data_IF_799201263098
#
_entry.id   IF_799201263098
#
_cell.length_a   1.000
_cell.length_b   1.000
_cell.length_c   1.000
_cell.angle_alpha   90.00
_cell.angle_beta   90.00
_cell.angle_gamma   90.00
#
_symmetry.space_group_name_H-M   'P 1'
#
loop_
_entity.id
_entity.type
_entity.pdbx_description
1 polymer ?
#
# COMPACT_ATOMS: atom_id res chain seq x y z
N UNK A 1 44.90 -112.35 12.73
CA UNK A 1 44.40 -111.77 11.43
C UNK A 1 42.92 -111.10 11.78
N UNK A 2 42.11 -110.38 12.45
CA UNK A 2 41.12 -110.13 12.81
C UNK A 2 41.01 -108.68 13.10
N UNK A 3 42.15 -107.74 13.03
CA UNK A 3 41.86 -106.72 13.75
C UNK A 3 41.55 -105.47 12.28
N UNK A 4 41.90 -106.01 11.15
CA UNK A 4 41.76 -104.86 10.06
C UNK A 4 40.16 -104.81 9.49
N UNK A 5 39.07 -105.56 9.76
CA UNK A 5 37.69 -105.75 9.17
C UNK A 5 36.77 -104.78 9.67
N UNK A 6 36.90 -104.80 11.30
CA UNK A 6 36.21 -103.28 12.14
C UNK A 6 36.47 -102.57 11.95
N UNK A 7 37.66 -101.61 11.25
CA UNK A 7 38.22 -100.42 11.31
C UNK A 7 37.37 -99.82 9.40
N UNK A 8 37.78 -100.75 8.44
CA UNK A 8 36.98 -100.63 7.03
C UNK A 8 35.50 -100.54 6.94
N UNK A 9 34.93 -100.96 8.38
CA UNK A 9 33.37 -101.10 8.31
C UNK A 9 33.02 -100.36 9.25
N UNK A 10 33.51 -99.21 9.82
CA UNK A 10 33.76 -98.06 10.09
C UNK A 10 33.24 -96.90 9.62
N UNK A 11 34.51 -96.99 8.56
CA UNK A 11 35.00 -95.83 7.70
C UNK A 11 33.78 -95.89 6.68
N UNK A 12 33.43 -96.94 6.27
CA UNK A 12 32.60 -96.87 4.83
C UNK A 12 31.24 -96.69 5.92
N UNK A 13 31.12 -96.42 7.11
CA UNK A 13 29.32 -96.11 8.03
C UNK A 13 29.48 -94.20 7.94
N UNK A 14 30.71 -94.10 8.42
CA UNK A 14 31.34 -92.98 8.39
C UNK A 14 31.13 -91.68 7.00
N UNK A 15 31.46 -92.30 5.77
CA UNK A 15 31.32 -91.71 4.63
C UNK A 15 29.84 -91.84 3.94
N UNK A 16 29.20 -92.41 4.37
CA UNK A 16 27.84 -92.75 4.20
C UNK A 16 26.35 -91.91 5.20
N UNK A 17 27.51 -90.94 6.20
CA UNK A 17 26.59 -90.36 6.84
C UNK A 17 27.18 -88.78 6.83
N UNK A 18 28.02 -88.63 5.56
CA UNK A 18 27.84 -87.15 5.28
C UNK A 18 26.56 -86.48 4.49
N UNK A 19 26.19 -85.51 5.16
CA UNK A 19 25.32 -84.98 4.43
C UNK A 19 25.75 -84.14 3.06
N UNK A 20 25.28 -84.61 1.80
CA UNK A 20 25.55 -84.01 0.87
C UNK A 20 25.94 -82.93 0.57
N UNK A 21 26.97 -82.09 0.53
CA UNK A 21 27.32 -80.63 1.01
C UNK A 21 26.57 -80.13 -0.53
N UNK A 22 26.29 -80.71 -1.56
CA UNK A 22 25.15 -80.12 -2.60
C UNK A 22 24.00 -79.38 -2.22
N UNK A 23 23.58 -80.32 -1.45
CA UNK A 23 21.95 -80.07 -1.49
C UNK A 23 21.84 -78.82 -0.53
N UNK A 24 22.42 -77.91 0.13
CA UNK A 24 22.68 -76.94 1.64
C UNK A 24 22.74 -75.77 0.69
N UNK A 25 23.98 -75.47 -0.01
CA UNK A 25 24.62 -74.66 -0.93
C UNK A 25 23.54 -74.33 -2.40
N UNK A 26 22.78 -75.07 -2.67
CA UNK A 26 21.34 -74.78 -3.31
C UNK A 26 20.47 -73.89 -3.35
N UNK A 27 20.26 -74.58 -1.94
CA UNK A 27 18.85 -73.89 -0.96
C UNK A 27 19.41 -72.43 0.13
N UNK A 28 20.32 -72.44 -0.33
CA UNK A 28 20.90 -71.06 0.32
C UNK A 28 21.11 -70.10 -1.13
N UNK A 29 21.45 -70.68 -1.74
CA UNK A 29 21.28 -69.95 -3.46
C UNK A 29 20.04 -69.54 -3.59
N UNK A 30 18.51 -70.37 -3.72
CA UNK A 30 17.27 -70.25 -3.75
C UNK A 30 16.78 -68.98 -2.97
N UNK A 31 17.18 -69.25 -1.72
CA UNK A 31 17.05 -68.06 -0.16
C UNK A 31 17.39 -66.74 -1.01
N UNK A 32 18.62 -66.41 -0.84
CA UNK A 32 18.99 -65.35 -1.24
C UNK A 32 18.43 -64.77 -2.81
N UNK A 33 18.23 -65.45 -3.66
CA UNK A 33 17.05 -64.99 -4.79
C UNK A 33 15.99 -64.25 -4.45
N UNK A 34 15.35 -65.16 -3.10
CA UNK A 34 14.31 -64.43 -3.10
C UNK A 34 14.04 -63.56 -2.18
N UNK A 35 15.36 -63.35 -1.24
CA UNK A 35 15.68 -61.69 -0.29
C UNK A 35 15.72 -60.88 -1.52
N UNK A 36 16.45 -60.62 -2.46
CA UNK A 36 17.15 -60.15 -3.25
C UNK A 36 15.38 -59.60 -4.06
N UNK A 37 14.73 -60.56 -4.73
CA UNK A 37 13.53 -60.18 -4.97
C UNK A 37 12.70 -59.27 -4.68
N UNK A 38 12.23 -59.70 -3.19
CA UNK A 38 11.63 -58.89 -2.18
C UNK A 38 12.11 -57.70 -2.32
N UNK A 39 13.42 -57.35 -1.93
CA UNK A 39 13.91 -56.22 -1.83
C UNK A 39 13.54 -55.05 -3.08
N UNK A 40 13.79 -55.72 -4.28
CA UNK A 40 13.72 -55.39 -5.23
C UNK A 40 12.29 -54.50 -5.56
N UNK A 41 10.85 -55.61 -5.29
CA UNK A 41 9.91 -55.07 -5.37
C UNK A 41 9.34 -54.06 -4.04
N UNK A 42 9.93 -54.19 -2.72
CA UNK A 42 9.66 -53.06 -1.80
C UNK A 42 10.50 -51.57 -2.45
N UNK A 43 11.61 -52.09 -3.07
CA UNK A 43 12.22 -50.28 -3.45
C UNK A 43 11.47 -49.47 -4.31
N UNK A 44 10.89 -50.67 -5.77
CA UNK A 44 9.91 -50.35 -6.79
C UNK A 44 8.84 -49.38 -6.27
N UNK A 45 7.93 -50.29 -4.64
CA UNK A 45 6.66 -49.67 -4.28
C UNK A 45 7.62 -48.38 -3.97
N UNK A 46 8.34 -48.28 -3.36
CA UNK A 46 8.79 -46.90 -2.26
C UNK A 46 9.25 -45.95 -3.58
N UNK A 47 9.61 -46.23 -4.39
CA UNK A 47 9.92 -45.28 -5.70
C UNK A 47 8.85 -44.79 -6.35
N UNK A 48 7.53 -45.74 -6.47
CA UNK A 48 6.90 -45.33 -7.28
C UNK A 48 5.89 -44.11 -6.17
N UNK A 49 5.57 -44.71 -4.70
CA UNK A 49 5.07 -43.85 -3.93
C UNK A 49 5.69 -42.55 -4.06
N UNK A 50 6.89 -42.16 -3.90
CA UNK A 50 7.62 -41.13 -4.34
C UNK A 50 7.94 -40.30 -5.39
N UNK A 51 7.97 -41.03 -6.33
CA UNK A 51 7.52 -40.17 -7.38
C UNK A 51 5.71 -39.73 -7.87
N UNK A 52 5.01 -40.32 -7.68
CA UNK A 52 3.86 -39.62 -7.57
C UNK A 52 3.35 -38.53 -6.42
N UNK A 53 4.39 -39.08 -5.00
CA UNK A 53 4.52 -37.50 -4.16
C UNK A 53 4.95 -36.47 -4.85
N UNK A 54 6.25 -36.71 -5.42
CA UNK A 54 6.54 -35.10 -5.85
C UNK A 54 5.96 -34.94 -6.92
N UNK A 55 5.30 -35.43 -7.66
CA UNK A 55 4.48 -35.12 -8.62
C UNK A 55 3.27 -34.66 -8.23
N UNK A 56 2.77 -34.84 -7.45
CA UNK A 56 1.80 -33.79 -6.16
C UNK A 56 2.06 -32.19 -5.65
N UNK A 57 3.63 -32.53 -5.14
CA UNK A 57 4.18 -32.12 -4.40
C UNK A 57 4.82 -30.39 -5.88
N UNK A 58 5.03 -31.01 -7.06
CA UNK A 58 5.23 -30.26 -8.55
C UNK A 58 4.09 -29.73 -9.22
N UNK A 59 2.66 -30.33 -9.04
CA UNK A 59 1.51 -30.02 -9.36
C UNK A 59 1.03 -28.36 -8.62
N UNK A 60 0.96 -28.97 -7.77
CA UNK A 60 -0.15 -27.75 -6.60
C UNK A 60 0.41 -26.15 -7.00
N UNK A 61 2.16 -26.23 -6.29
CA UNK A 61 2.25 -25.40 -6.32
C UNK A 61 2.54 -24.38 -7.72
N UNK A 62 2.40 -24.94 -8.74
CA UNK A 62 2.52 -25.14 -10.48
C UNK A 62 0.78 -24.19 -10.93
N UNK A 63 -0.28 -25.25 -10.36
CA UNK A 63 -1.49 -24.03 -10.32
C UNK A 63 -1.69 -23.03 -9.25
N UNK A 64 -1.13 -22.81 -8.34
CA UNK A 64 -1.19 -21.22 -7.50
C UNK A 64 -0.14 -20.35 -8.13
N UNK A 65 0.79 -20.66 -8.64
CA UNK A 65 1.97 -19.68 -9.46
C UNK A 65 1.14 -19.17 -10.92
N UNK A 66 0.19 -19.91 -11.33
CA UNK A 66 -0.45 -19.58 -12.44
C UNK A 66 -1.61 -18.77 -12.02
N UNK A 67 -2.12 -18.95 -10.72
CA UNK A 67 -3.32 -17.86 -10.49
C UNK A 67 -2.52 -16.54 -9.99
N UNK A 68 -1.47 -16.64 -9.44
CA UNK A 68 -0.56 -15.45 -8.81
C UNK A 68 -0.74 -14.72 -10.15
N UNK A 69 0.23 -15.25 -11.07
CA UNK A 69 0.12 -14.47 -12.80
C UNK A 69 -0.88 -14.02 -12.78
N UNK A 70 -1.68 -14.82 -13.30
CA UNK A 70 -3.46 -14.05 -13.46
C UNK A 70 -3.76 -12.54 -12.59
N UNK A 71 -3.43 -13.41 -11.22
CA UNK A 71 -4.08 -12.09 -10.44
C UNK A 71 -2.77 -11.08 -10.65
N UNK A 72 -1.89 -11.29 -10.81
CA UNK A 72 -0.62 -9.83 -11.05
C UNK A 72 -1.35 -8.91 -12.44
N UNK A 73 -1.55 -10.00 -13.65
CA UNK A 73 -1.73 -9.23 -14.71
C UNK A 73 -2.83 -8.23 -14.46
N UNK A 74 -3.81 -8.74 -14.41
CA UNK A 74 -5.22 -8.05 -13.52
C UNK A 74 -4.93 -6.95 -12.74
N UNK A 75 -4.18 -6.76 -11.68
CA UNK A 75 -3.53 -5.40 -11.00
C UNK A 75 -3.00 -4.58 -11.84
N UNK A 76 -1.63 -4.84 -12.55
CA UNK A 76 -1.04 -4.43 -13.29
C UNK A 76 -1.75 -3.64 -14.26
N UNK A 77 -2.96 -3.90 -15.00
CA UNK A 77 -4.01 -3.67 -15.98
C UNK A 77 -4.62 -2.58 -15.55
N UNK A 78 -5.31 -2.71 -14.40
CA UNK A 78 -5.96 -2.12 -13.26
C UNK A 78 -5.69 -0.59 -12.85
N UNK A 79 -3.67 -0.47 -12.86
CA UNK A 79 -2.79 0.24 -12.60
C UNK A 79 -2.58 1.06 -13.75
N UNK A 80 -2.06 0.31 -14.91
CA UNK A 80 -1.93 0.95 -16.16
C UNK A 80 -3.69 1.95 -16.58
N UNK A 81 -4.27 1.47 -16.33
CA UNK A 81 -5.89 2.20 -16.42
C UNK A 81 -5.88 3.34 -15.60
N UNK A 82 -5.73 3.17 -14.23
CA UNK A 82 -6.13 3.97 -12.98
C UNK A 82 -4.82 5.12 -13.07
N UNK A 83 -3.80 4.95 -13.49
CA UNK A 83 -2.70 5.98 -13.42
C UNK A 83 -2.97 6.91 -14.01
N UNK A 84 -3.23 7.10 -15.70
CA UNK A 84 -3.75 8.55 -16.04
C UNK A 84 -4.66 9.24 -15.61
N UNK A 85 -5.36 8.67 -15.24
CA UNK A 85 -6.59 9.54 -14.32
C UNK A 85 -6.56 10.19 -13.49
N UNK A 86 -5.48 9.70 -12.63
CA UNK A 86 -4.90 10.33 -11.08
C UNK A 86 -4.00 11.58 -11.71
N UNK A 87 -2.85 11.29 -12.46
CA UNK A 87 -2.13 12.28 -13.18
C UNK A 87 -3.11 13.49 -13.97
N UNK A 88 -3.67 12.82 -14.41
CA UNK A 88 -5.03 14.64 -14.98
C UNK A 88 -5.75 15.20 -14.33
N UNK A 89 -6.05 14.24 -12.80
CA UNK A 89 -6.99 15.35 -11.64
C UNK A 89 -5.85 15.88 -11.07
N UNK A 90 -4.39 15.71 -10.49
CA UNK A 90 -3.41 16.37 -10.00
C UNK A 90 -3.15 17.71 -11.29
N UNK A 91 -3.04 17.28 -12.06
CA UNK A 91 -3.06 18.39 -12.97
C UNK A 91 -3.97 19.38 -12.97
N UNK A 92 -5.03 18.75 -13.18
CA UNK A 92 -6.39 19.95 -13.21
C UNK A 92 -6.62 20.62 -11.27
N UNK A 93 -6.31 19.69 -10.51
CA UNK A 93 -5.62 20.50 -9.00
C UNK A 93 -4.69 21.50 -9.26
N UNK A 94 -3.98 21.03 -9.64
CA UNK A 94 -2.28 22.63 -9.65
C UNK A 94 -3.01 23.82 -10.45
N UNK A 95 -4.14 23.47 -11.46
CA UNK A 95 -4.10 24.43 -12.36
C UNK A 95 -5.65 25.44 -11.41
N UNK A 96 -6.49 24.46 -10.61
CA UNK A 96 -7.66 25.30 -10.41
C UNK A 96 -6.61 26.16 -9.02
N UNK A 97 -5.78 25.26 -8.42
CA UNK A 97 -5.15 26.21 -7.53
C UNK A 97 -4.82 28.08 -7.84
N UNK A 98 -3.44 27.71 -8.85
CA UNK A 98 -2.89 28.56 -9.50
C UNK A 98 -4.20 29.48 -9.78
N UNK A 99 -5.25 29.39 -10.51
CA UNK A 99 -6.56 30.06 -10.43
C UNK A 99 -7.21 30.39 -9.13
N UNK A 100 -7.32 30.12 -8.58
CA UNK A 100 -7.95 30.62 -6.92
C UNK A 100 -6.94 31.64 -6.61
N UNK A 101 -5.82 30.86 -6.33
CA UNK A 101 -4.45 32.35 -6.31
C UNK A 101 -4.55 33.49 -6.98
N UNK A 102 -4.76 33.10 -8.28
CA UNK A 102 -4.88 34.44 -9.25
C UNK A 102 -5.85 35.11 -8.87
N UNK A 103 -7.26 34.37 -8.31
CA UNK A 103 -8.48 35.33 -8.11
C UNK A 103 -8.21 35.97 -6.88
N UNK A 104 -7.87 34.88 -6.13
CA UNK A 104 -7.15 36.14 -4.46
C UNK A 104 -6.83 37.13 -4.90
N UNK A 105 -5.61 37.05 -5.27
CA UNK A 105 -4.98 38.20 -5.08
C UNK A 105 -6.09 39.77 -5.91
N UNK A 106 -6.21 39.06 -7.19
CA UNK A 106 -7.15 40.47 -7.89
C UNK A 106 -8.64 40.75 -6.86
N UNK A 107 -9.28 39.96 -6.48
CA UNK A 107 -10.34 40.16 -5.20
C UNK A 107 -9.79 41.33 -4.28
N UNK A 108 -8.35 40.84 -3.59
CA UNK A 108 -7.78 41.52 -2.43
C UNK A 108 -7.14 42.72 -2.97
N UNK A 109 -6.83 42.82 -4.67
CA UNK A 109 -6.31 43.99 -5.13
C UNK A 109 -7.29 45.24 -5.22
N UNK A 110 -8.66 44.53 -5.55
CA UNK A 110 -9.84 45.34 -5.86
C UNK A 110 -10.83 46.09 -4.63
N UNK A 111 -10.55 45.12 -3.89
CA UNK A 111 -10.81 45.36 -2.21
C UNK A 111 -10.32 46.78 -1.74
N UNK A 112 -8.84 46.48 -1.67
CA UNK A 112 -7.76 47.58 -1.28
C UNK A 112 -8.24 48.61 -1.89
N UNK A 113 -8.06 48.69 -3.64
CA UNK A 113 -8.29 50.10 -4.31
C UNK A 113 -9.81 50.57 -3.66
N UNK A 114 -10.74 49.88 -3.68
CA UNK A 114 -12.29 50.20 -3.35
C UNK A 114 -12.18 51.05 -1.81
N UNK A 115 -10.98 50.36 -0.79
CA UNK A 115 -10.80 50.94 0.11
C UNK A 115 -9.74 52.09 0.23
N UNK A 116 -9.66 52.31 -0.57
CA UNK A 116 -7.82 53.39 -0.79
C UNK A 116 -8.82 55.04 -0.19
N UNK A 117 -9.91 54.65 -0.73
CA UNK A 117 -10.21 56.18 -0.32
C UNK A 117 -11.50 56.05 1.19
N UNK A 118 -11.71 55.27 1.42
CA UNK A 118 -12.51 55.10 2.66
C UNK A 118 -11.58 55.23 4.43
N UNK A 119 -12.07 56.05 4.75
CA UNK A 119 -11.41 57.05 5.79
C UNK A 119 -12.26 55.99 6.86
N UNK A 120 -11.74 55.57 8.30
CA UNK A 120 -12.63 55.09 9.30
C UNK A 120 -12.13 56.03 10.76
N UNK A 121 -13.09 56.23 11.12
CA UNK A 121 -12.76 57.05 12.38
C UNK A 121 -13.52 56.57 13.62
N UNK A 122 -13.17 56.29 14.54
CA UNK A 122 -13.14 55.89 15.73
C UNK A 122 -13.38 56.88 17.01
N UNK A 123 -14.42 56.60 17.82
CA UNK A 123 -14.75 57.28 18.81
C UNK A 123 -15.04 58.41 19.17
N UNK A 124 -16.12 58.82 17.96
CA UNK A 124 -17.47 59.66 17.54
C UNK A 124 -18.33 59.08 18.30
N UNK A 125 -18.76 59.49 19.72
CA UNK A 125 -19.99 59.78 20.38
C UNK A 125 -21.18 59.12 19.27
N UNK A 126 -22.18 58.49 19.53
CA UNK A 126 -23.50 58.19 18.97
C UNK A 126 -23.90 59.15 18.42
N UNK A 127 -24.68 59.94 17.52
CA UNK A 127 -26.29 60.38 17.67
C UNK A 127 -25.65 62.07 17.81
N UNK A 128 -24.60 62.06 17.62
CA UNK A 128 -23.78 63.37 17.80
C UNK A 128 -23.71 64.24 16.32
N UNK A 129 -23.90 63.42 15.30
CA UNK A 129 -23.67 63.55 13.74
C UNK A 129 -25.54 64.45 13.56
N UNK A 130 -26.15 64.00 14.27
CA UNK A 130 -27.53 65.04 13.74
C UNK A 130 -27.86 63.75 12.42
N UNK A 131 -29.22 64.90 12.08
CA UNK A 131 -29.82 64.03 10.72
C UNK A 131 -28.97 64.02 9.50
N UNK A 132 -27.80 64.83 9.04
CA UNK A 132 -26.92 64.25 7.98
C UNK A 132 -25.31 64.18 8.34
N UNK A 133 -25.35 62.87 8.32
CA UNK A 133 -23.65 62.27 8.47
C UNK A 133 -22.99 63.17 7.58
N UNK A 134 -23.00 63.59 6.41
CA UNK A 134 -22.18 64.08 5.45
C UNK A 134 -21.78 65.39 5.63
N UNK A 135 -22.60 66.10 5.92
CA UNK A 135 -22.43 67.52 6.45
C UNK A 135 -21.21 67.32 7.95
N UNK A 136 -21.57 66.83 8.75
CA UNK A 136 -21.12 66.58 10.16
C UNK A 136 -19.86 66.12 9.54
N UNK A 137 -19.36 64.74 8.64
CA UNK A 137 -18.16 64.05 8.84
C UNK A 137 -16.93 65.34 7.97
N UNK A 138 -17.83 65.93 7.09
CA UNK A 138 -17.26 67.07 5.80
C UNK A 138 -16.73 67.91 7.01
N UNK A 139 -17.62 69.34 7.92
CA UNK A 139 -17.08 69.76 8.93
C UNK A 139 -16.23 68.93 9.70
N UNK A 140 -16.12 68.34 10.40
CA UNK A 140 -15.31 67.44 11.37
C UNK A 140 -14.25 67.31 10.41
N UNK A 141 -14.06 67.06 9.88
CA UNK A 141 -12.96 66.94 8.96
C UNK A 141 -11.96 68.20 8.55
N UNK A 142 -12.50 69.16 8.05
CA UNK A 142 -11.74 70.10 7.64
C UNK A 142 -11.57 70.87 9.01
N UNK A 143 -12.17 71.03 10.09
CA UNK A 143 -11.77 71.89 11.33
C UNK A 143 -10.57 70.85 11.89
N UNK A 144 -11.07 69.52 12.21
CA UNK A 144 -9.48 68.64 13.00
C UNK A 144 -8.30 68.45 12.11
N UNK A 145 -8.40 68.25 11.17
CA UNK A 145 -7.80 67.47 10.31
C UNK A 145 -6.80 69.03 8.66
N UNK A 146 -7.87 69.57 8.66
CA UNK A 146 -7.56 70.51 7.22
C UNK A 146 -7.00 71.84 7.64
N UNK A 147 -7.15 72.28 9.21
CA UNK A 147 -6.93 73.07 9.39
C UNK A 147 -7.88 74.74 8.82
N UNK A 148 -8.93 74.14 8.24
CA UNK A 148 -10.05 75.06 7.51
C UNK A 148 -9.47 75.12 6.00
N UNK A 149 -8.59 74.32 5.83
CA UNK A 149 -8.09 74.29 4.30
C UNK A 149 -8.91 72.89 3.39
N UNK A 150 -9.89 73.16 2.35
CA UNK A 150 -10.31 72.35 1.55
C UNK A 150 -9.92 72.73 0.31
N UNK A 151 -10.00 71.99 -0.83
CA UNK A 151 -10.09 72.42 -2.08
C UNK A 151 -11.12 71.96 -2.35
N UNK A 152 -11.67 72.65 -3.67
CA UNK A 152 -13.19 72.47 -4.16
C UNK A 152 -13.84 71.52 -4.56
N UNK A 153 -12.77 70.75 -4.63
CA UNK A 153 -13.27 69.37 -4.96
C UNK A 153 -12.93 68.18 -3.51
N UNK A 154 -13.07 68.47 -2.49
CA UNK A 154 -13.50 67.83 -1.35
C UNK A 154 -14.60 67.79 -1.31
N UNK A 155 -15.25 66.04 -0.79
CA UNK A 155 -16.55 65.58 -1.21
C UNK A 155 -16.20 64.63 0.17
N UNK A 156 -17.33 64.72 0.93
CA UNK A 156 -17.13 62.82 1.50
C UNK A 156 -18.97 62.23 1.21
N UNK A 157 -18.51 61.03 0.24
CA UNK A 157 -19.15 60.45 -0.37
C UNK A 157 -19.59 58.77 0.47
N UNK A 158 -21.11 59.02 0.79
CA UNK A 158 -21.67 57.72 1.77
C UNK A 158 -20.74 57.26 2.84
N UNK A 159 -20.74 58.43 4.21
CA UNK A 159 -20.80 57.90 5.04
C UNK A 159 -22.00 56.96 5.66
N UNK A 160 -21.30 56.27 5.88
CA UNK A 160 -22.25 55.50 7.22
C UNK A 160 -21.45 54.78 8.54
N UNK A 161 -22.28 53.98 9.49
CA UNK A 161 -21.70 53.36 10.30
C UNK A 161 -21.22 52.40 10.00
N UNK A 162 -20.50 51.61 10.61
CA UNK A 162 -19.81 50.08 10.24
C UNK A 162 -21.09 49.61 11.32
N UNK A 163 -21.68 48.20 10.68
CA UNK A 163 -22.02 47.65 12.02
C UNK A 163 -21.22 47.24 13.17
N UNK A 164 -21.69 47.15 14.42
CA UNK A 164 -21.01 46.87 15.66
C UNK A 164 -20.68 45.02 15.14
N UNK A 165 -19.45 44.98 14.42
CA UNK A 165 -18.53 43.63 14.39
C UNK A 165 -18.62 43.05 16.29
N UNK A 166 -18.82 42.27 16.41
CA UNK A 166 -18.03 41.61 17.57
C UNK A 166 -16.56 41.37 17.35
N UNK A 167 -15.71 41.47 17.92
CA UNK A 167 -14.27 41.39 17.59
C UNK A 167 -14.20 39.47 16.91
N UNK A 168 -13.89 39.26 16.04
CA UNK A 168 -13.51 37.85 15.52
C UNK A 168 -12.11 37.83 15.87
N UNK A 169 -11.61 37.51 17.08
CA UNK A 169 -10.43 36.79 17.97
C UNK A 169 -10.12 35.55 17.06
N UNK A 170 -10.70 35.01 15.95
CA UNK A 170 -10.47 33.64 15.53
C UNK A 170 -10.01 33.67 14.36
N UNK A 171 -8.77 33.78 14.17
CA UNK A 171 -7.59 33.73 13.02
C UNK A 171 -5.91 33.72 13.54
N UNK A 172 -5.80 34.10 14.49
CA UNK A 172 -4.79 34.36 15.09
C UNK A 172 -3.98 32.76 15.39
N UNK A 173 -3.45 31.97 15.29
CA UNK A 173 -3.50 30.30 15.77
C UNK A 173 -3.48 29.77 14.36
#
# INVERSE_FOLDING_TARGET
>A
MFRNSLVERRERKIEKMQPSSHNIADKGLELHTVIILIAIKETRETLEWKIKTVAIDVYLPNEDHKKLVDRVADTESTLAHTRPTILFHSECLTHLEKEVKVLRERVEGAEGQSRCNNIRVVGIPEKVEGPSVELYMEGWLVDTMLEGKTSKWFTVEGPYRAPVEEPNWVHLL
#
